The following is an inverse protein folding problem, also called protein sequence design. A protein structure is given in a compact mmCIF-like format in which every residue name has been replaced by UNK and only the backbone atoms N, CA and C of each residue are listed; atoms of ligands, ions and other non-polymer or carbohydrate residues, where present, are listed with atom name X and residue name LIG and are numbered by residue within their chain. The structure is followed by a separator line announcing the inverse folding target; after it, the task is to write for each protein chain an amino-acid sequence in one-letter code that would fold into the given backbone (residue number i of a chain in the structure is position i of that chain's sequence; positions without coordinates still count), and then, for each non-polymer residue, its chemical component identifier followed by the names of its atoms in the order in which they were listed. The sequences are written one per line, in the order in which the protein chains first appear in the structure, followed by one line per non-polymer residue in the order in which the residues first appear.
data_IF_867871258279
#
_entry.id   IF_867871258279
#
_cell.length_a   1.000
_cell.length_b   1.000
_cell.length_c   1.000
_cell.angle_alpha   90.00
_cell.angle_beta   90.00
_cell.angle_gamma   90.00
#
_symmetry.space_group_name_H-M   'P 1'
#
loop_
_entity.id
_entity.type
_entity.pdbx_description
1 polymer ?
#
# COMPACT_ATOMS: atom_id res chain seq x y z
N UNK A 1 -60.49 84.45 42.54
CA UNK A 1 -60.35 83.68 41.63
C UNK A 1 -59.87 82.35 42.28
N UNK A 2 -60.46 81.59 41.94
CA UNK A 2 -59.85 79.79 42.59
C UNK A 2 -58.87 79.56 42.05
N UNK A 3 -58.20 79.06 42.89
CA UNK A 3 -57.60 77.66 41.99
C UNK A 3 -57.71 76.90 43.10
N UNK A 4 -58.41 75.60 42.94
CA UNK A 4 -58.64 74.00 43.47
C UNK A 4 -57.77 73.35 43.74
N UNK A 5 -56.96 73.11 44.22
CA UNK A 5 -55.97 71.77 44.66
C UNK A 5 -56.91 70.66 45.28
N UNK A 6 -57.25 69.79 44.91
CA UNK A 6 -58.14 68.68 45.23
C UNK A 6 -56.64 67.49 44.97
N UNK A 7 -56.11 67.52 46.07
CA UNK A 7 -55.12 65.90 46.57
C UNK A 7 -55.96 64.85 46.76
N UNK A 8 -55.49 64.18 45.62
CA UNK A 8 -56.56 63.01 45.53
C UNK A 8 -56.29 62.15 46.89
N UNK A 9 -56.78 61.48 47.95
CA UNK A 9 -56.19 60.25 48.39
C UNK A 9 -56.25 58.85 47.32
N UNK A 10 -54.48 58.18 48.06
CA UNK A 10 -54.76 57.17 47.52
C UNK A 10 -55.75 56.13 47.78
N UNK A 11 -56.07 55.07 46.62
CA UNK A 11 -57.23 54.52 46.92
C UNK A 11 -56.44 53.62 47.65
N UNK A 12 -56.93 52.59 48.55
CA UNK A 12 -56.25 51.24 49.19
C UNK A 12 -56.19 50.22 48.29
N UNK A 13 -55.22 49.94 47.71
CA UNK A 13 -54.69 48.50 47.10
C UNK A 13 -55.19 47.56 48.20
N UNK A 14 -56.40 46.82 47.84
CA UNK A 14 -56.92 45.66 47.90
C UNK A 14 -55.24 44.88 48.47
N UNK A 15 -55.11 44.48 49.41
CA UNK A 15 -54.29 43.72 49.74
C UNK A 15 -54.30 42.38 48.88
N UNK A 16 -53.87 41.76 48.37
CA UNK A 16 -54.21 40.34 47.17
C UNK A 16 -53.97 39.16 48.21
N UNK A 17 -55.05 38.50 49.13
CA UNK A 17 -54.63 37.51 49.66
C UNK A 17 -53.70 36.69 49.39
N UNK A 18 -52.84 36.13 50.39
CA UNK A 18 -52.37 34.77 50.21
C UNK A 18 -52.56 34.02 49.62
N UNK A 19 -52.10 32.83 48.60
CA UNK A 19 -52.53 31.47 48.81
C UNK A 19 -53.14 30.78 50.18
N UNK A 20 -52.09 30.76 50.98
CA UNK A 20 -52.10 30.20 52.03
C UNK A 20 -53.60 30.57 53.00
N UNK A 21 -54.03 32.27 52.63
CA UNK A 21 -55.49 32.47 53.43
C UNK A 21 -56.26 32.48 52.93
N UNK A 22 -56.23 31.98 50.98
CA UNK A 22 -57.44 31.33 50.53
C UNK A 22 -57.71 29.92 50.78
N UNK A 23 -56.78 29.50 50.60
CA UNK A 23 -56.61 28.30 50.84
C UNK A 23 -57.66 27.43 52.58
N UNK A 24 -57.00 28.57 53.48
CA UNK A 24 -57.97 28.37 54.94
C UNK A 24 -59.20 29.06 54.84
N UNK A 25 -59.67 29.78 53.33
CA UNK A 25 -60.73 30.41 53.60
C UNK A 25 -62.01 29.51 53.23
N UNK A 26 -61.65 28.35 52.44
CA UNK A 26 -62.69 27.72 51.53
C UNK A 26 -62.48 26.49 51.10
N UNK A 27 -62.75 25.21 51.77
CA UNK A 27 -62.76 24.03 51.60
C UNK A 27 -62.54 23.33 50.14
N UNK A 28 -63.39 23.92 49.14
CA UNK A 28 -63.48 23.83 47.70
C UNK A 28 -61.61 23.93 47.20
N UNK A 29 -61.12 25.06 47.66
CA UNK A 29 -60.15 25.81 47.39
C UNK A 29 -58.85 24.52 47.77
N UNK A 30 -58.57 24.06 48.85
CA UNK A 30 -57.66 23.31 49.11
C UNK A 30 -57.93 22.04 48.49
N UNK A 31 -59.11 21.56 48.36
CA UNK A 31 -59.30 20.17 47.66
C UNK A 31 -58.87 20.81 45.93
N UNK A 32 -59.29 21.72 45.29
CA UNK A 32 -58.91 22.21 43.69
C UNK A 32 -57.08 21.82 44.00
N UNK A 33 -56.41 22.82 45.37
CA UNK A 33 -55.14 22.77 44.84
C UNK A 33 -54.85 21.28 44.88
N UNK A 34 -55.16 20.54 46.19
CA UNK A 34 -54.72 19.24 46.41
C UNK A 34 -55.21 18.56 45.16
N UNK A 35 -55.95 18.14 44.00
CA UNK A 35 -55.93 18.03 43.04
C UNK A 35 -54.88 17.80 41.94
N UNK A 36 -54.80 19.32 41.99
CA UNK A 36 -53.68 19.75 41.00
C UNK A 36 -52.31 19.72 41.00
N UNK A 37 -51.57 19.14 42.74
CA UNK A 37 -50.62 18.60 43.52
C UNK A 37 -50.58 17.28 42.91
N UNK A 38 -51.74 16.33 42.96
CA UNK A 38 -52.20 15.05 42.73
C UNK A 38 -51.60 14.79 41.47
N UNK A 39 -52.43 15.99 40.62
CA UNK A 39 -51.96 15.78 39.26
C UNK A 39 -50.79 16.28 38.37
N UNK A 40 -49.81 17.15 39.50
CA UNK A 40 -48.66 16.97 38.80
C UNK A 40 -47.63 16.39 39.50
N UNK A 41 -47.72 15.54 40.94
CA UNK A 41 -46.96 14.77 40.80
C UNK A 41 -46.73 13.16 40.63
N UNK A 42 -48.17 12.97 39.75
CA UNK A 42 -48.35 11.67 38.95
C UNK A 42 -47.73 12.15 37.55
N UNK A 43 -47.93 12.95 37.29
CA UNK A 43 -47.11 13.63 36.32
C UNK A 43 -45.74 13.24 36.14
N UNK A 44 -44.99 13.87 37.06
CA UNK A 44 -44.17 14.10 37.33
C UNK A 44 -43.30 12.51 37.57
N UNK A 45 -44.20 11.76 38.62
CA UNK A 45 -43.88 10.47 38.49
C UNK A 45 -43.50 9.74 37.27
N UNK A 46 -44.81 9.68 36.56
CA UNK A 46 -44.92 9.52 35.10
C UNK A 46 -43.50 9.34 34.15
N UNK A 47 -43.09 10.93 34.17
CA UNK A 47 -42.30 11.81 33.42
C UNK A 47 -40.63 10.87 34.09
N UNK A 48 -40.70 10.89 35.31
CA UNK A 48 -39.40 10.07 35.93
C UNK A 48 -38.94 8.71 35.81
N UNK A 49 -40.27 7.97 35.85
CA UNK A 49 -40.58 6.51 35.67
C UNK A 49 -40.51 6.38 33.43
N UNK A 50 -40.81 7.19 32.98
CA UNK A 50 -40.27 7.21 31.87
C UNK A 50 -38.70 7.36 31.52
N UNK A 51 -38.14 8.44 32.10
CA UNK A 51 -36.64 8.90 31.62
C UNK A 51 -35.87 7.71 32.28
N UNK A 52 -36.18 7.14 33.55
CA UNK A 52 -35.39 5.97 34.14
C UNK A 52 -35.43 4.75 33.19
N UNK A 53 -36.64 4.29 33.04
CA UNK A 53 -36.71 3.32 31.64
C UNK A 53 -36.19 3.35 30.62
N UNK A 54 -35.44 4.84 29.80
CA UNK A 54 -34.90 4.99 28.98
C UNK A 54 -33.21 5.36 28.84
N UNK A 55 -32.86 5.36 30.21
CA UNK A 55 -31.24 5.11 30.28
C UNK A 55 -31.04 3.78 30.26
N UNK A 56 -30.72 3.45 28.92
CA UNK A 56 -30.00 2.24 28.44
C UNK A 56 -28.74 1.93 30.09
N UNK A 57 -28.86 0.68 30.46
CA UNK A 57 -27.84 0.26 31.78
C UNK A 57 -26.70 1.09 30.96
N UNK A 58 -25.69 1.27 32.29
CA UNK A 58 -24.56 1.88 31.86
C UNK A 58 -23.63 1.13 31.15
N UNK A 59 -23.53 -0.54 31.46
CA UNK A 59 -23.48 -1.63 30.75
C UNK A 59 -24.04 -2.00 29.13
N UNK A 60 -25.21 -1.54 28.29
CA UNK A 60 -25.74 -1.80 27.39
C UNK A 60 -24.90 -0.82 26.42
N UNK A 61 -24.77 0.79 27.32
CA UNK A 61 -24.01 1.76 26.26
C UNK A 61 -22.45 1.44 26.49
N UNK A 62 -21.62 0.71 27.29
CA UNK A 62 -20.31 -0.32 27.47
C UNK A 62 -20.63 -1.15 26.39
N UNK A 63 -21.62 -1.80 26.31
CA UNK A 63 -21.27 -3.10 25.05
C UNK A 63 -21.65 -2.58 23.80
N UNK A 64 -22.94 -1.85 23.62
CA UNK A 64 -22.77 -0.91 22.25
C UNK A 64 -21.05 -0.15 21.68
N UNK A 65 -20.55 1.04 22.65
CA UNK A 65 -19.04 1.60 22.41
C UNK A 65 -18.19 0.13 21.85
N UNK A 66 -18.43 -1.37 22.97
CA UNK A 66 -17.15 -1.98 23.06
C UNK A 66 -17.41 -2.39 21.12
N UNK A 67 -18.79 -3.10 20.80
CA UNK A 67 -19.11 -3.63 19.84
C UNK A 67 -18.95 -2.96 18.86
N UNK A 68 -19.37 -1.31 18.38
CA UNK A 68 -18.80 -0.56 17.52
C UNK A 68 -17.31 -0.44 17.30
N UNK A 69 -16.54 -0.37 18.32
CA UNK A 69 -15.61 -0.23 18.27
C UNK A 69 -14.95 -1.34 17.57
N UNK A 70 -15.26 -2.57 18.13
CA UNK A 70 -14.92 -4.25 17.14
C UNK A 70 -15.00 -3.92 15.80
N UNK A 71 -16.09 -3.82 15.61
CA UNK A 71 -16.61 -3.43 14.32
C UNK A 71 -16.00 -2.52 13.21
N UNK A 72 -15.31 -1.28 14.16
CA UNK A 72 -14.73 -0.53 13.36
C UNK A 72 -13.09 -0.84 12.81
N UNK A 73 -12.72 -1.69 13.87
CA UNK A 73 -11.67 -2.06 14.08
C UNK A 73 -11.38 -3.82 12.97
N UNK A 74 -12.59 -4.03 12.67
CA UNK A 74 -12.77 -5.31 11.90
C UNK A 74 -12.81 -4.64 10.12
N UNK A 75 -13.50 -3.65 10.03
CA UNK A 75 -13.32 -2.43 8.82
C UNK A 75 -12.33 -2.04 8.48
N UNK A 76 -11.33 -1.35 9.17
CA UNK A 76 -10.02 -1.18 8.95
C UNK A 76 -9.13 -1.95 8.53
N UNK A 77 -9.27 -3.62 9.58
CA UNK A 77 -8.36 -4.56 8.46
C UNK A 77 -8.71 -4.81 7.61
N UNK A 78 -10.21 -5.22 6.81
CA UNK A 78 -10.41 -5.43 5.67
C UNK A 78 -10.70 -4.32 4.76
N UNK A 79 -9.99 -3.10 4.88
CA UNK A 79 -9.64 -2.00 4.07
C UNK A 79 -8.61 -1.94 3.68
N UNK A 80 -7.63 -2.56 4.81
CA UNK A 80 -5.99 -2.69 4.48
C UNK A 80 -5.62 -3.96 3.58
N UNK A 81 -6.61 -5.09 3.90
CA UNK A 81 -6.20 -6.03 3.56
C UNK A 81 -6.78 -5.99 1.58
N UNK A 82 -7.71 -5.56 1.05
CA UNK A 82 -8.23 -4.92 0.19
C UNK A 82 -7.51 -4.02 -0.66
N UNK A 83 -6.60 -3.13 0.28
CA UNK A 83 -6.11 -2.36 -0.35
C UNK A 83 -4.63 -2.82 -0.55
N UNK A 84 -3.97 -3.58 -0.10
CA UNK A 84 -3.18 -4.50 -0.39
C UNK A 84 -3.31 -5.44 -1.70
N UNK A 85 -4.47 -5.97 -1.74
CA UNK A 85 -4.88 -7.00 -2.80
C UNK A 85 -4.86 -6.41 -3.82
N UNK A 86 -5.59 -4.97 -3.79
CA UNK A 86 -5.82 -3.88 -5.06
C UNK A 86 -4.55 -3.62 -5.86
N UNK A 87 -3.35 -3.42 -5.19
CA UNK A 87 -1.67 -3.02 -4.75
C UNK A 87 -1.41 -4.48 -5.78
N UNK A 88 -1.65 -5.26 -5.28
CA UNK A 88 -0.80 -6.33 -5.67
C UNK A 88 -1.28 -7.22 -7.00
N UNK A 89 -2.78 -6.56 -7.11
CA UNK A 89 -3.39 -6.59 -8.67
C UNK A 89 -3.07 -5.77 -9.68
N UNK A 90 -3.03 -4.82 -9.04
CA UNK A 90 -2.53 -3.40 -9.94
C UNK A 90 -0.77 -4.34 -10.64
N UNK A 91 -0.24 -4.53 -9.88
CA UNK A 91 1.15 -4.80 -10.15
C UNK A 91 1.42 -6.12 -11.14
N UNK A 92 0.81 -7.27 -10.48
CA UNK A 92 0.40 -8.42 -11.58
C UNK A 92 -0.09 -7.70 -12.90
N UNK A 93 -0.89 -6.92 -13.24
CA UNK A 93 -1.50 -6.74 -14.46
C UNK A 93 -0.15 -5.79 -14.89
N UNK A 94 0.80 -4.90 -14.15
CA UNK A 94 1.50 -4.29 -14.68
C UNK A 94 2.44 -5.28 -15.42
N UNK A 95 2.86 -6.14 -14.74
CA UNK A 95 3.84 -7.54 -15.08
C UNK A 95 3.26 -8.01 -16.58
N UNK A 96 2.18 -8.24 -16.30
CA UNK A 96 1.23 -9.07 -17.74
C UNK A 96 2.09 -8.11 -18.42
N UNK A 97 1.34 -6.90 -18.81
CA UNK A 97 1.58 -6.17 -19.72
C UNK A 97 2.91 -5.95 -20.00
N UNK A 98 4.19 -5.59 -19.00
CA UNK A 98 5.30 -5.43 -19.56
C UNK A 98 5.74 -6.96 -20.27
N UNK A 99 5.70 -8.02 -19.57
CA UNK A 99 5.99 -9.22 -20.48
C UNK A 99 5.62 -9.33 -21.66
N UNK A 100 4.28 -9.01 -22.22
CA UNK A 100 3.55 -8.89 -23.41
C UNK A 100 4.42 -8.22 -24.27
N UNK A 101 4.89 -6.68 -23.69
CA UNK A 101 5.95 -5.59 -24.24
C UNK A 101 7.59 -6.56 -24.83
N UNK A 102 8.00 -7.10 -24.08
CA UNK A 102 9.09 -7.53 -23.77
C UNK A 102 9.11 -8.77 -25.38
N UNK A 103 8.22 -9.67 -24.95
CA UNK A 103 7.73 -10.68 -26.14
C UNK A 103 8.13 -9.92 -27.36
N UNK A 104 6.89 -9.11 -27.96
CA UNK A 104 7.07 -7.91 -29.20
C UNK A 104 8.23 -7.91 -29.16
N UNK A 105 9.28 -7.30 -28.35
CA UNK A 105 10.52 -6.71 -28.38
C UNK A 105 11.81 -7.94 -28.59
N UNK A 106 10.94 -9.44 -28.55
CA UNK A 106 12.28 -10.55 -28.84
C UNK A 106 13.00 -10.42 -27.34
N UNK A 107 12.49 -10.04 -26.45
CA UNK A 107 13.19 -10.02 -24.81
C UNK A 107 12.34 -11.28 -24.37
N UNK A 108 13.46 -11.84 -23.14
CA UNK A 108 12.58 -12.91 -22.28
C UNK A 108 11.89 -12.42 -21.51
N UNK A 109 10.20 -12.68 -21.34
CA UNK A 109 8.77 -11.85 -20.45
C UNK A 109 9.67 -12.21 -19.02
N UNK A 110 10.13 -13.43 -18.82
CA UNK A 110 10.60 -14.08 -17.64
C UNK A 110 11.14 -12.05 -16.58
N UNK A 111 11.41 -11.14 -17.14
CA UNK A 111 12.56 -9.56 -16.94
C UNK A 111 11.47 -9.13 -16.42
N UNK A 112 9.88 -9.59 -16.78
CA UNK A 112 8.92 -8.39 -16.70
C UNK A 112 8.59 -7.85 -14.78
N UNK A 113 8.66 -8.63 -13.40
CA UNK A 113 8.46 -8.19 -12.57
C UNK A 113 9.63 -7.63 -11.99
N UNK A 114 10.70 -7.34 -12.45
CA UNK A 114 11.82 -6.14 -12.70
C UNK A 114 11.80 -5.27 -12.82
N UNK A 115 11.11 -5.07 -14.48
CA UNK A 115 10.90 -3.80 -15.28
C UNK A 115 9.44 -2.97 -14.57
N UNK A 116 8.69 -3.84 -14.67
CA UNK A 116 7.27 -3.14 -13.99
C UNK A 116 7.86 -1.90 -12.87
N UNK A 117 7.20 -0.90 -13.34
CA UNK A 117 7.50 0.52 -12.43
C UNK A 117 5.96 0.40 -12.19
N UNK A 118 5.52 1.41 -11.27
CA UNK A 118 4.52 2.15 -10.77
C UNK A 118 3.71 2.69 -12.12
N UNK A 119 4.08 3.01 -12.94
CA UNK A 119 3.52 3.87 -13.82
C UNK A 119 3.91 2.87 -15.17
N UNK A 120 3.04 3.29 -16.70
CA UNK A 120 3.47 2.94 -17.78
C UNK A 120 4.96 3.06 -18.17
N UNK A 121 4.89 4.86 -17.74
CA UNK A 121 6.25 5.58 -18.52
C UNK A 121 7.09 4.88 -17.82
N UNK A 122 6.94 4.53 -16.66
CA UNK A 122 8.95 4.10 -16.00
C UNK A 122 9.08 2.65 -16.70
N UNK A 123 7.71 1.71 -16.81
CA UNK A 123 7.87 0.55 -16.93
C UNK A 123 8.86 0.45 -18.59
N UNK A 124 8.32 1.42 -19.53
CA UNK A 124 8.46 1.41 -20.49
C UNK A 124 10.30 2.15 -20.71
N UNK A 125 10.44 3.00 -19.94
CA UNK A 125 11.70 3.18 -19.77
C UNK A 125 12.63 2.34 -19.16
N UNK A 126 12.14 1.56 -18.40
CA UNK A 126 13.05 0.33 -18.05
C UNK A 126 12.96 -0.99 -19.11
N UNK A 127 12.22 -1.29 -19.98
CA UNK A 127 12.45 -1.70 -20.65
C UNK A 127 13.01 -1.61 -21.95
N UNK A 128 13.11 0.25 -22.37
CA UNK A 128 14.51 0.34 -23.43
C UNK A 128 15.99 0.63 -22.55
N UNK A 129 15.76 0.66 -21.47
CA UNK A 129 17.16 0.81 -20.80
C UNK A 129 18.17 -1.09 -20.25
N UNK A 130 16.63 -1.58 -20.40
CA UNK A 130 17.29 -2.80 -20.08
C UNK A 130 17.48 -3.81 -21.51
N UNK A 131 17.02 -3.36 -22.56
CA UNK A 131 17.23 -4.01 -23.87
C UNK A 131 18.47 -3.17 -24.62
N UNK A 132 18.90 -1.97 -24.39
CA UNK A 132 19.98 -1.49 -24.92
C UNK A 132 21.04 -2.43 -23.67
N UNK A 133 21.32 -2.16 -22.43
CA UNK A 133 22.41 -2.95 -22.03
C UNK A 133 22.29 -4.37 -21.96
N UNK A 134 21.21 -5.21 -22.19
CA UNK A 134 21.45 -6.95 -22.63
C UNK A 134 21.36 -6.91 -23.98
N UNK A 135 21.54 -5.62 -25.40
CA UNK A 135 22.13 -5.89 -26.09
C UNK A 135 23.84 -5.81 -26.56
N UNK A 136 23.80 -4.72 -26.03
CA UNK A 136 25.75 -4.56 -25.11
C UNK A 136 26.23 -5.40 -24.91
N UNK A 137 25.54 -6.11 -23.58
CA UNK A 137 25.99 -7.28 -23.56
C UNK A 137 26.12 -8.32 -24.29
N UNK A 138 25.58 -8.66 -24.79
CA UNK A 138 25.19 -9.93 -26.13
C UNK A 138 26.60 -9.56 -26.95
N UNK A 139 26.68 -8.54 -27.48
CA UNK A 139 27.53 -7.95 -28.48
C UNK A 139 29.02 -8.34 -27.99
N UNK A 140 29.21 -7.91 -26.64
CA UNK A 140 30.53 -7.77 -26.00
C UNK A 140 30.82 -9.69 -26.13
N UNK A 141 29.48 -9.99 -25.55
CA UNK A 141 30.25 -11.63 -25.00
C UNK A 141 30.54 -12.29 -26.53
N UNK A 142 29.27 -12.01 -27.59
CA UNK A 142 29.18 -12.37 -28.97
C UNK A 142 30.76 -12.40 -29.41
N UNK A 143 31.18 -11.07 -29.37
CA UNK A 143 33.19 -10.18 -29.92
C UNK A 143 34.09 -10.95 -29.05
N UNK A 144 33.58 -11.29 -27.09
CA UNK A 144 34.93 -11.88 -27.07
C UNK A 144 34.91 -13.59 -27.28
N UNK A 145 34.03 -13.91 -27.72
CA UNK A 145 33.68 -15.26 -28.34
C UNK A 145 34.25 -15.44 -29.37
N UNK A 146 33.93 -14.66 -30.45
CA UNK A 146 34.96 -14.74 -31.75
C UNK A 146 36.40 -14.13 -31.51
N UNK A 147 36.61 -13.76 -30.55
CA UNK A 147 38.21 -13.24 -30.20
C UNK A 147 38.48 -14.55 -29.87
N UNK A 148 38.41 -15.44 -28.82
CA UNK A 148 38.25 -16.55 -28.25
C UNK A 148 38.62 -17.70 -28.93
N UNK A 149 37.68 -17.70 -30.15
CA UNK A 149 37.59 -19.12 -31.07
C UNK A 149 39.39 -18.74 -31.80
N UNK A 150 39.80 -18.16 -31.59
CA UNK A 150 41.02 -17.61 -32.54
C UNK A 150 41.23 -18.00 -33.93
N UNK A 151 41.75 -17.50 -35.13
CA UNK A 151 42.15 -18.21 -35.81
C UNK A 151 42.66 -19.45 -36.10
N UNK A 152 42.26 -20.37 -37.26
CA UNK A 152 42.41 -21.89 -36.91
C UNK A 152 44.08 -22.12 -36.98
N UNK A 153 44.41 -22.31 -35.22
CA UNK A 153 45.87 -22.76 -34.94
C UNK A 153 46.46 -23.23 -36.09
N UNK A 154 47.34 -21.74 -36.68
CA UNK A 154 48.28 -22.86 -38.35
C UNK A 154 48.48 -23.99 -37.84
N UNK A 155 48.18 -24.91 -38.80
CA UNK A 155 48.31 -26.31 -38.80
C UNK A 155 49.91 -26.58 -38.46
N UNK A 156 49.91 -26.81 -37.16
CA UNK A 156 51.85 -27.13 -37.01
C UNK A 156 52.42 -27.37 -38.22
N UNK A 157 52.68 -26.67 -38.88
CA UNK A 157 53.99 -26.93 -39.80
C UNK A 157 55.23 -27.43 -39.03
N UNK A 158 55.59 -28.61 -39.23
CA UNK A 158 56.82 -29.19 -38.88
C UNK A 158 57.47 -28.23 -39.06
N UNK A 159 58.87 -28.07 -38.83
CA UNK A 159 59.94 -27.44 -39.22
C UNK A 159 60.03 -28.56 -40.20
N UNK A 160 60.36 -27.93 -41.57
CA UNK A 160 61.09 -28.99 -42.37
C UNK A 160 62.92 -28.53 -42.45
N UNK A 161 63.30 -30.05 -42.19
CA UNK A 161 64.43 -29.18 -42.09
C UNK A 161 65.38 -30.01 -43.45
N UNK A 162 66.01 -28.74 -44.05
CA UNK A 162 66.75 -29.16 -45.06
C UNK A 162 67.69 -30.72 -45.31
N UNK A 163 68.11 -31.17 -46.32
CA UNK A 163 69.31 -32.00 -46.30
C UNK A 163 70.78 -31.78 -45.55
N UNK A 164 70.74 -30.12 -46.11
CA UNK A 164 71.92 -28.98 -45.88
C UNK A 164 72.27 -29.30 -44.20
N UNK A 165 70.65 -28.77 -43.82
CA UNK A 165 70.83 -28.47 -42.34
C UNK A 165 70.80 -29.75 -41.24
N UNK A 166 70.04 -31.08 -41.82
CA UNK A 166 70.54 -32.30 -41.29
C UNK A 166 71.95 -32.73 -41.03
N UNK A 167 72.83 -32.51 -42.20
CA UNK A 167 73.92 -32.72 -42.50
C UNK A 167 74.98 -31.82 -41.05
N UNK A 168 74.74 -30.27 -40.81
CA UNK A 168 75.15 -29.66 -40.14
C UNK A 168 74.88 -29.69 -38.49
N UNK A 169 73.67 -30.52 -38.24
CA UNK A 169 73.53 -30.65 -36.95
C UNK A 169 74.12 -31.64 -35.95
N UNK A 170 73.78 -31.67 -35.03
CA UNK A 170 74.70 -32.96 -34.11
C UNK A 170 74.43 -33.81 -34.03
N UNK A 171 74.56 -34.63 -33.51
CA UNK A 171 74.22 -36.48 -33.43
C UNK A 171 72.96 -36.45 -31.69
N UNK A 172 73.38 -35.19 -31.41
CA UNK A 172 72.49 -34.86 -30.08
C UNK A 172 71.06 -34.15 -30.26
N UNK A 173 71.09 -33.08 -31.47
CA UNK A 173 70.06 -32.60 -31.91
C UNK A 173 69.30 -33.67 -32.79
N UNK A 174 70.00 -34.02 -33.65
CA UNK A 174 69.09 -35.21 -34.25
C UNK A 174 68.68 -35.89 -33.81
N UNK A 175 68.61 -36.62 -32.31
CA UNK A 175 68.14 -37.52 -31.55
C UNK A 175 66.75 -36.23 -30.62
N UNK A 176 67.35 -35.31 -30.63
CA UNK A 176 66.12 -34.46 -29.57
C UNK A 176 64.83 -34.34 -31.10
N UNK A 177 65.19 -33.95 -32.32
CA UNK A 177 64.25 -33.83 -33.21
C UNK A 177 63.89 -34.64 -33.99
N UNK A 178 64.12 -35.82 -33.79
CA UNK A 178 64.14 -36.93 -34.29
C UNK A 178 62.97 -37.30 -35.66
N UNK A 179 61.94 -36.82 -34.83
CA UNK A 179 60.25 -36.99 -35.13
C UNK A 179 60.12 -36.11 -36.12
N UNK A 180 61.02 -34.91 -36.24
CA UNK A 180 60.92 -33.95 -37.60
C UNK A 180 61.74 -34.25 -38.67
N UNK A 181 62.89 -34.81 -38.20
CA UNK A 181 64.24 -35.50 -39.15
C UNK A 181 63.00 -36.70 -39.73
N UNK A 182 62.82 -37.57 -39.13
CA UNK A 182 61.76 -38.99 -39.90
C UNK A 182 60.78 -38.01 -41.17
N UNK A 183 60.09 -37.02 -40.72
CA UNK A 183 59.29 -36.73 -41.71
C UNK A 183 59.44 -35.50 -42.86
N UNK A 184 60.67 -35.24 -42.92
CA UNK A 184 61.87 -34.59 -44.03
C UNK A 184 62.07 -35.78 -45.22
N UNK A 185 62.50 -36.51 -44.28
CA UNK A 185 63.08 -38.09 -44.95
C UNK A 185 62.16 -38.50 -45.91
N UNK A 186 60.46 -38.60 -45.22
CA UNK A 186 59.63 -39.31 -45.68
C UNK A 186 58.89 -38.43 -47.07
N UNK A 187 59.14 -37.29 -47.28
CA UNK A 187 58.81 -36.50 -48.19
C UNK A 187 59.74 -36.04 -49.31
N UNK A 188 60.87 -36.49 -49.45
CA UNK A 188 62.35 -36.54 -50.45
C UNK A 188 62.61 -37.35 -51.29
N UNK A 189 61.39 -38.69 -51.06
CA UNK A 189 61.22 -39.87 -52.25
C UNK A 189 59.98 -39.85 -53.02
#
# INVERSE_FOLDING_TARGET
MMKNSRKRKPEPEAEKPTLDALLQEDPAYQEAFDQKVNQLLRSARTRWEREQAHQPDEEEQLEGIRTREQESVQLSREREALEQEKQDFARQRMEVAVGQELQKRGLPAAFAPWLAGDTPEESAENIDTFELLFQEALAAAVTSRMRGTGAPREPNRPRAYSREELRNMSPREINAHWTEVQNALKHNY
#
